data_IF_018543823322
#
_entry.id   IF_018543823322
#
_cell.length_a   1.000
_cell.length_b   1.000
_cell.length_c   1.000
_cell.angle_alpha   90.00
_cell.angle_beta   90.00
_cell.angle_gamma   90.00
#
_symmetry.space_group_name_H-M   'P 1'
#
loop_
_entity.id
_entity.type
_entity.pdbx_description
1 polymer ?
#
# COMPACT_ATOMS: atom_id res chain seq x y z
N UNK A 1 -20.81 38.47 3.17
CA UNK A 1 -20.45 36.98 3.48
C UNK A 1 -19.54 37.24 2.43
N UNK A 2 -17.91 37.76 2.66
CA UNK A 2 -17.00 37.20 2.14
C UNK A 2 -16.27 35.71 2.52
N UNK A 3 -16.79 35.27 1.25
CA UNK A 3 -15.84 33.82 1.46
C UNK A 3 -14.35 33.92 0.74
N UNK A 4 -13.62 33.86 1.78
CA UNK A 4 -12.21 33.36 1.82
C UNK A 4 -12.06 32.21 1.12
N UNK A 5 -11.18 32.46 -0.25
CA UNK A 5 -10.97 30.58 -0.96
C UNK A 5 -9.94 30.90 -0.88
N UNK A 6 -9.92 29.38 0.15
CA UNK A 6 -8.77 28.56 0.29
C UNK A 6 -8.11 27.96 -0.96
N UNK A 7 -6.63 28.11 -1.41
CA UNK A 7 -6.20 26.90 -2.23
C UNK A 7 -5.74 25.55 -1.39
N UNK A 8 -6.39 24.59 -2.15
CA UNK A 8 -6.06 23.20 -1.48
C UNK A 8 -4.89 22.71 -2.35
N UNK A 9 -4.53 23.22 -3.86
CA UNK A 9 -3.63 22.47 -4.40
C UNK A 9 -2.47 22.41 -3.68
N UNK A 10 -1.88 23.28 -2.84
CA UNK A 10 -0.33 23.20 -2.14
C UNK A 10 -0.56 22.27 -1.27
N UNK A 11 -1.73 21.78 -0.60
CA UNK A 11 -2.01 20.64 0.90
C UNK A 11 -0.53 19.00 0.32
N UNK A 12 -0.01 19.29 1.46
CA UNK A 12 0.35 17.56 0.95
C UNK A 12 -0.54 16.83 0.82
N UNK A 13 -0.04 15.57 -0.28
CA UNK A 13 -0.49 14.21 -0.03
C UNK A 13 -0.98 13.92 1.48
N UNK A 14 -2.05 12.98 1.58
CA UNK A 14 -2.62 12.37 2.72
C UNK A 14 -1.59 11.48 3.38
N UNK A 15 -1.48 11.53 4.82
CA UNK A 15 -0.30 10.37 5.17
C UNK A 15 -0.83 8.92 5.29
N UNK A 16 -2.47 8.76 4.52
CA UNK A 16 -2.99 7.47 4.37
C UNK A 16 -2.85 6.64 2.89
N UNK A 17 -2.14 7.49 2.03
CA UNK A 17 -1.16 7.38 0.85
C UNK A 17 0.24 6.59 1.29
N UNK A 18 0.15 5.19 0.80
CA UNK A 18 1.59 4.34 1.12
C UNK A 18 2.30 4.02 -0.24
N UNK A 19 3.77 3.62 0.28
CA UNK A 19 4.06 3.48 -1.07
C UNK A 19 4.47 1.51 -1.00
N UNK A 20 3.94 1.02 -1.94
CA UNK A 20 3.64 -0.34 -1.90
C UNK A 20 4.70 -1.34 -2.86
N UNK A 21 4.93 -2.22 -1.65
CA UNK A 21 6.49 -2.99 -2.17
C UNK A 21 5.91 -4.58 -1.91
N UNK A 22 5.61 -5.42 -2.66
CA UNK A 22 5.20 -6.57 -2.19
C UNK A 22 6.40 -7.51 -1.52
N UNK A 23 7.91 -6.97 -2.40
CA UNK A 23 8.78 -7.45 -1.46
C UNK A 23 9.06 -7.56 0.75
N UNK A 24 8.89 -6.43 0.73
CA UNK A 24 8.05 -5.73 2.39
C UNK A 24 7.11 -6.72 2.97
N UNK A 25 6.05 -6.80 2.03
CA UNK A 25 5.12 -8.00 2.54
C UNK A 25 5.38 -9.20 2.44
N UNK A 26 5.86 -9.58 1.50
CA UNK A 26 6.45 -11.29 1.83
C UNK A 26 7.08 -11.23 3.18
N UNK A 27 8.22 -10.25 3.44
CA UNK A 27 9.03 -10.20 4.61
C UNK A 27 7.79 -10.32 6.00
N UNK A 28 6.52 -9.45 5.81
CA UNK A 28 6.23 -9.48 7.21
C UNK A 28 5.12 -11.06 7.07
N UNK A 29 4.53 -11.35 5.98
CA UNK A 29 4.18 -12.73 5.87
C UNK A 29 5.03 -14.00 6.41
N UNK A 30 6.20 -14.42 6.14
CA UNK A 30 7.04 -14.81 6.62
C UNK A 30 7.17 -14.71 7.48
N UNK A 31 7.68 -13.32 8.39
CA UNK A 31 7.55 -13.61 10.00
C UNK A 31 5.94 -13.90 10.45
N UNK A 32 4.76 -13.23 9.88
CA UNK A 32 3.58 -13.71 10.07
C UNK A 32 3.26 -15.55 10.65
N UNK A 33 4.10 -15.95 9.24
CA UNK A 33 3.96 -17.55 9.26
C UNK A 33 4.55 -17.88 10.87
N UNK A 34 5.85 -17.97 10.78
CA UNK A 34 6.76 -18.39 12.01
C UNK A 34 6.09 -18.01 13.15
N UNK A 35 5.64 -16.85 13.83
CA UNK A 35 5.30 -16.67 14.67
C UNK A 35 4.09 -17.42 15.02
N UNK A 36 3.00 -18.01 14.32
CA UNK A 36 2.16 -18.23 14.26
C UNK A 36 2.46 -20.08 14.39
N UNK A 37 3.48 -20.49 13.70
CA UNK A 37 3.98 -22.03 13.72
C UNK A 37 5.66 -21.89 14.05
N UNK A 38 6.31 -21.39 15.13
CA UNK A 38 7.19 -21.73 15.44
C UNK A 38 8.70 -22.93 15.37
N UNK A 39 7.80 -24.35 14.46
CA UNK A 39 8.51 -25.19 14.00
C UNK A 39 8.36 -25.45 12.92
N UNK A 40 7.73 -24.44 12.06
CA UNK A 40 8.04 -24.24 10.44
C UNK A 40 9.29 -23.87 10.32
N UNK A 41 10.37 -24.68 9.84
CA UNK A 41 11.75 -24.58 9.64
C UNK A 41 11.96 -24.88 8.12
N UNK A 42 13.27 -23.80 7.62
CA UNK A 42 13.44 -24.14 6.21
C UNK A 42 12.81 -23.31 5.15
N UNK A 43 11.55 -22.91 5.77
CA UNK A 43 11.37 -21.97 4.51
C UNK A 43 11.79 -21.60 3.52
N UNK A 44 11.65 -22.05 2.54
CA UNK A 44 12.63 -21.67 0.98
C UNK A 44 11.68 -21.09 -0.46
N UNK A 45 12.26 -20.37 -1.23
CA UNK A 45 11.06 -20.34 -2.20
C UNK A 45 10.48 -21.33 -3.03
N UNK A 46 11.05 -22.78 -3.27
CA UNK A 46 10.86 -23.89 -3.57
C UNK A 46 9.57 -24.29 -2.64
N UNK A 47 9.40 -23.98 -1.58
CA UNK A 47 8.30 -24.18 -0.53
C UNK A 47 6.81 -23.77 -1.13
N UNK A 48 5.97 -24.48 -1.32
CA UNK A 48 4.63 -24.21 -1.27
C UNK A 48 3.57 -23.24 -0.44
N UNK A 49 4.33 -23.11 0.64
CA UNK A 49 3.57 -22.23 1.65
C UNK A 49 4.32 -21.19 1.33
N UNK A 50 5.86 -21.00 0.94
CA UNK A 50 6.39 -19.98 0.44
C UNK A 50 5.58 -18.98 -0.91
N UNK A 51 5.44 -19.92 -1.81
CA UNK A 51 4.97 -19.88 -3.00
C UNK A 51 3.47 -19.22 -2.70
N UNK A 52 2.88 -19.64 -1.93
CA UNK A 52 1.51 -19.14 -1.44
C UNK A 52 1.61 -17.51 -0.85
N UNK A 53 3.02 -17.71 -0.04
CA UNK A 53 3.36 -16.16 0.25
C UNK A 53 3.48 -15.29 -0.57
N UNK A 54 4.13 -15.53 -1.81
CA UNK A 54 3.91 -14.49 -2.86
C UNK A 54 2.70 -14.27 -3.22
N UNK A 55 1.99 -15.15 -3.72
CA UNK A 55 0.24 -15.30 -4.35
C UNK A 55 -0.50 -14.31 -3.78
N UNK A 56 -0.36 -14.57 -2.04
CA UNK A 56 -0.86 -13.46 -1.21
C UNK A 56 0.21 -11.58 -1.04
N UNK A 57 1.49 -11.99 -0.97
CA UNK A 57 1.52 -10.56 -1.07
C UNK A 57 1.16 -9.61 -2.55
N UNK A 58 1.25 -10.30 -3.22
CA UNK A 58 0.46 -9.86 -4.89
C UNK A 58 -0.35 -9.47 -4.85
N UNK A 59 -1.63 -10.18 -3.97
CA UNK A 59 -3.24 -9.35 -3.75
C UNK A 59 -3.00 -8.61 -3.40
N UNK A 60 -2.63 -8.62 -1.61
CA UNK A 60 -2.30 -7.30 -0.62
C UNK A 60 -1.80 -6.45 -1.63
N UNK A 61 -1.26 -6.37 -1.99
CA UNK A 61 -0.07 -4.64 -2.80
C UNK A 61 -1.09 -4.44 -4.01
N UNK A 62 -1.89 -5.03 -4.32
CA UNK A 62 -3.15 -5.03 -5.65
C UNK A 62 -4.51 -4.19 -4.42
N UNK A 63 -4.42 -4.65 -3.75
CA UNK A 63 -5.69 -4.26 -2.61
C UNK A 63 -5.62 -3.02 -1.79
N UNK A 64 -4.01 -2.81 -1.61
CA UNK A 64 -3.13 -1.35 -1.16
C UNK A 64 -3.28 -0.48 -2.37
N UNK A 65 -3.09 -0.80 -3.38
CA UNK A 65 -3.09 -0.11 -4.34
C UNK A 65 -4.00 0.80 -5.01
N UNK A 66 -5.54 -0.28 -4.29
CA UNK A 66 -7.06 -0.06 -4.82
C UNK A 66 -7.08 0.82 -3.72
N UNK A 67 -7.08 0.66 -2.38
CA UNK A 67 -7.04 1.70 -1.50
C UNK A 67 -6.10 3.54 -1.67
N UNK A 68 -5.04 3.27 -1.86
CA UNK A 68 -4.39 4.43 -2.44
C UNK A 68 -5.11 5.36 -3.59
N UNK A 69 -5.45 4.08 -4.63
CA UNK A 69 -6.27 5.34 -5.91
C UNK A 69 -7.71 5.88 -5.21
N UNK A 70 -8.71 5.18 -4.05
CA UNK A 70 -9.84 5.50 -3.59
C UNK A 70 -9.66 6.63 -2.79
N UNK A 71 -8.53 6.69 -2.22
CA UNK A 71 -8.16 7.77 -1.21
C UNK A 71 -7.59 8.95 -2.26
N UNK A 72 -6.80 9.21 -3.39
CA UNK A 72 -6.49 9.61 -4.26
C UNK A 72 -7.46 10.52 -4.77
N UNK A 73 -8.69 9.49 -5.68
CA UNK A 73 -9.85 10.23 -6.33
C UNK A 73 -10.29 11.13 -5.35
N UNK A 74 -10.69 10.74 -3.74
CA UNK A 74 -11.29 11.72 -2.97
C UNK A 74 -10.56 13.41 -3.00
N UNK A 75 -9.42 13.12 -2.93
CA UNK A 75 -8.48 14.16 -2.54
C UNK A 75 -7.99 14.78 -4.23
N UNK A 76 -8.45 14.39 -5.33
CA UNK A 76 -8.33 14.39 -7.12
C UNK A 76 -8.23 16.10 -7.43
N UNK A 77 -8.83 17.02 -6.51
CA UNK A 77 -8.93 18.52 -6.66
C UNK A 77 -7.75 18.88 -6.34
N UNK A 78 -6.81 18.25 -5.49
CA UNK A 78 -5.92 18.83 -4.79
C UNK A 78 -4.64 18.66 -6.49
N UNK A 79 -4.80 17.78 -6.72
CA UNK A 79 -3.56 17.07 -7.34
C UNK A 79 -3.71 17.28 -8.77
N UNK A 80 -4.79 17.98 -9.70
CA UNK A 80 -5.08 18.83 -10.95
C UNK A 80 -4.07 20.10 -10.57
N UNK A 81 -4.20 20.66 -9.68
CA UNK A 81 -3.03 21.88 -9.89
C UNK A 81 -1.78 21.81 -10.02
N UNK A 82 -1.21 20.35 -9.58
CA UNK A 82 -0.04 19.89 -10.08
C UNK A 82 0.82 19.60 -11.48
N UNK A 83 -0.34 19.34 -12.19
CA UNK A 83 -0.04 18.57 -13.42
C UNK A 83 0.20 19.83 -14.40
N UNK A 84 -0.46 21.01 -14.03
CA UNK A 84 -0.31 22.54 -15.26
C UNK A 84 0.85 23.37 -15.10
N UNK A 85 2.08 22.68 -14.24
CA UNK A 85 3.12 23.32 -14.31
C UNK A 85 4.32 22.44 -15.52
#
# INVERSE_FOLDING_TARGET
>A
MTTNSIDLSQLPLPDAIEEIDPEVIIVEWTQSLISKDPNYTGLVESDPAYIQGEAVAFRESNLRVRVNEAVGQHFWPLLEGMTSM
#
